data_IF_991482132544
#
_entry.id   IF_991482132544
#
_cell.length_a   1.000
_cell.length_b   1.000
_cell.length_c   1.000
_cell.angle_alpha   90.00
_cell.angle_beta   90.00
_cell.angle_gamma   90.00
#
_symmetry.space_group_name_H-M   'P 1'
#
loop_
_entity.id
_entity.type
_entity.pdbx_description
1 polymer ?
#
# COMPACT_ATOMS: atom_id res chain seq x y z
N UNK A 1 23.52 5.20 -1.74
CA UNK A 1 21.83 5.34 -1.21
C UNK A 1 21.81 4.90 -2.27
N UNK A 2 21.23 3.10 -2.48
CA UNK A 2 20.93 2.59 -3.50
C UNK A 2 19.54 3.19 -4.15
N UNK A 3 19.90 2.55 -5.83
CA UNK A 3 18.93 3.39 -6.44
C UNK A 3 17.18 3.45 -6.21
N UNK A 4 16.92 4.84 -5.37
CA UNK A 4 15.62 5.31 -5.25
C UNK A 4 14.35 3.89 -5.40
N UNK A 5 14.39 2.91 -5.98
CA UNK A 5 13.05 1.83 -5.68
C UNK A 5 13.20 0.93 -4.33
N UNK A 6 14.59 1.10 -3.07
CA UNK A 6 14.49 -0.17 -2.55
C UNK A 6 13.73 0.85 -0.95
N UNK A 7 13.18 1.97 -1.13
CA UNK A 7 12.27 2.35 -0.09
C UNK A 7 11.18 1.52 0.45
N UNK A 8 10.52 1.74 -0.96
CA UNK A 8 9.17 1.13 -1.36
C UNK A 8 9.29 -0.44 -1.04
N UNK A 9 10.06 -1.54 -0.71
CA UNK A 9 10.47 -2.40 -0.57
C UNK A 9 11.01 -3.28 0.60
N UNK A 10 11.19 -2.02 1.55
CA UNK A 10 12.06 -2.26 2.77
C UNK A 10 10.90 -1.69 3.61
N UNK A 11 10.25 -0.54 3.98
CA UNK A 11 9.77 0.08 4.77
C UNK A 11 8.60 1.04 3.81
N UNK A 12 8.50 1.73 4.50
CA UNK A 12 7.12 3.59 4.33
C UNK A 12 8.25 4.27 2.89
N UNK A 13 7.86 4.46 2.08
CA UNK A 13 8.33 5.71 1.10
C UNK A 13 7.13 6.31 1.18
N UNK A 14 7.97 7.69 0.65
CA UNK A 14 6.68 9.33 0.53
C UNK A 14 6.24 8.98 -0.88
N UNK A 15 6.73 8.27 -2.06
CA UNK A 15 6.10 8.40 -3.16
C UNK A 15 4.37 7.64 -3.48
N UNK A 16 4.53 6.35 -2.50
CA UNK A 16 4.24 5.44 -1.98
C UNK A 16 3.01 5.52 -1.45
N UNK A 17 3.28 6.33 -0.39
CA UNK A 17 2.45 6.77 0.82
C UNK A 17 1.66 8.15 -0.03
N UNK A 18 2.00 8.65 -0.93
CA UNK A 18 1.06 10.01 -1.44
C UNK A 18 0.26 9.37 -2.59
N UNK A 19 0.65 8.45 -3.19
CA UNK A 19 0.16 7.39 -4.20
C UNK A 19 -0.56 6.75 -3.62
N UNK A 20 -1.10 5.97 -2.31
CA UNK A 20 -2.23 5.22 -1.71
C UNK A 20 -2.76 5.98 -1.31
N UNK A 21 -2.20 7.55 -0.73
CA UNK A 21 -3.92 8.49 -0.42
C UNK A 21 -4.34 9.20 -1.28
N UNK A 22 -3.69 9.06 -2.37
CA UNK A 22 -4.74 9.68 -3.48
C UNK A 22 -5.56 8.63 -4.36
N UNK A 23 -5.12 7.13 -3.92
CA UNK A 23 -6.06 6.18 -4.59
C UNK A 23 -7.07 5.97 -3.50
N UNK A 24 -6.73 5.72 -2.21
CA UNK A 24 -8.04 6.29 -1.09
C UNK A 24 -8.93 7.35 -1.13
N UNK A 25 -8.10 8.67 -1.77
CA UNK A 25 -9.18 9.81 -1.77
C UNK A 25 -10.19 9.96 -2.70
N UNK A 26 -9.70 8.96 -3.80
CA UNK A 26 -10.49 8.88 -4.91
C UNK A 26 -11.62 7.76 -4.84
N UNK A 27 -11.18 6.58 -3.84
CA UNK A 27 -12.24 5.76 -3.39
C UNK A 27 -13.29 5.76 -1.89
N UNK A 28 -12.45 6.53 -1.34
CA UNK A 28 -13.53 6.70 -0.42
C UNK A 28 -15.40 7.13 -0.01
N UNK A 29 -15.48 7.90 -1.70
CA UNK A 29 -16.54 7.97 -2.07
C UNK A 29 -17.54 7.08 -2.20
N UNK A 30 -16.94 5.85 -2.54
CA UNK A 30 -17.36 4.77 -3.21
C UNK A 30 -17.18 3.85 -2.03
N UNK A 31 -16.92 3.86 -0.68
CA UNK A 31 -16.81 3.42 0.40
C UNK A 31 -15.48 2.54 0.65
N UNK A 32 -14.69 2.96 0.28
CA UNK A 32 -13.30 2.34 0.40
C UNK A 32 -12.46 2.80 1.59
N UNK A 33 -11.99 2.09 2.45
CA UNK A 33 -11.69 2.27 3.61
C UNK A 33 -10.14 2.25 3.81
N UNK A 34 -9.64 1.26 2.76
CA UNK A 34 -7.88 0.80 2.74
C UNK A 34 -7.77 1.10 1.55
N UNK A 35 -6.58 1.69 0.81
CA UNK A 35 -5.62 1.47 -0.09
C UNK A 35 -4.40 0.71 -0.16
N UNK A 36 -4.40 -0.22 -1.29
CA UNK A 36 -3.23 -1.19 -1.21
C UNK A 36 -2.65 -1.22 -2.77
N UNK A 37 -0.99 -1.18 -2.38
CA UNK A 37 -0.51 -1.71 -3.88
C UNK A 37 1.03 -1.97 -3.30
N UNK A 38 1.48 -2.63 -4.11
CA UNK A 38 2.78 -3.28 -3.75
C UNK A 38 4.39 -2.39 -4.17
N UNK A 39 5.19 -2.60 -3.25
CA UNK A 39 6.21 -1.75 -3.89
C UNK A 39 7.16 -1.95 -4.76
N UNK A 40 7.03 -2.86 -5.45
CA UNK A 40 7.54 -3.15 -6.89
C UNK A 40 6.61 -2.69 -7.87
N UNK A 41 5.97 -1.67 -7.70
CA UNK A 41 5.17 -1.03 -8.48
C UNK A 41 5.90 0.57 -8.77
N UNK A 42 6.44 1.21 -7.96
CA UNK A 42 7.41 2.29 -8.14
C UNK A 42 9.03 2.25 -8.44
N UNK A 43 9.26 3.09 -9.44
CA UNK A 43 10.02 2.67 -10.01
C UNK A 43 11.25 3.71 -9.95
N UNK A 44 10.44 4.89 -9.32
CA UNK A 44 11.33 6.06 -9.10
C UNK A 44 10.80 6.97 -7.72
N UNK A 45 11.39 8.00 -7.34
CA UNK A 45 10.64 8.43 -6.27
C UNK A 45 10.37 9.78 -7.27
N UNK A 46 9.09 10.50 -6.30
CA UNK A 46 8.70 11.94 -6.55
C UNK A 46 9.41 12.76 -6.03
N UNK A 47 9.78 13.76 -7.34
CA UNK A 47 11.14 15.09 -6.71
C UNK A 47 10.53 15.74 -5.71
N UNK A 48 11.22 16.53 -4.85
CA UNK A 48 10.79 17.69 -4.07
C UNK A 48 11.01 19.08 -5.26
N UNK A 49 9.31 19.71 -5.24
CA UNK A 49 9.07 21.16 -5.87
C UNK A 49 8.25 20.58 -6.66
N UNK A 50 8.26 21.43 -7.91
CA UNK A 50 7.72 20.99 -9.24
C UNK A 50 7.39 19.57 -9.66
N UNK A 51 6.38 18.88 -9.56
CA UNK A 51 6.32 17.85 -10.10
C UNK A 51 5.80 17.42 -11.53
N UNK A 52 6.29 17.18 -12.64
CA UNK A 52 6.19 17.23 -14.01
C UNK A 52 5.23 15.88 -14.76
N UNK A 53 4.77 15.61 -15.34
CA UNK A 53 3.77 14.32 -16.34
C UNK A 53 5.06 13.07 -15.88
N UNK A 54 6.41 14.10 -16.50
CA UNK A 54 7.42 12.87 -17.07
C UNK A 54 8.06 11.92 -15.66
N UNK A 55 7.68 12.80 -14.14
CA UNK A 55 8.10 11.72 -13.46
C UNK A 55 6.75 10.89 -12.50
N UNK A 56 5.93 11.21 -13.05
CA UNK A 56 4.99 10.36 -12.69
C UNK A 56 4.58 9.51 -13.19
N UNK A 57 4.77 9.37 -14.86
CA UNK A 57 5.07 8.52 -15.64
C UNK A 57 6.28 7.42 -15.69
N UNK A 58 7.91 7.80 -14.90
CA UNK A 58 8.68 7.45 -14.80
C UNK A 58 8.35 6.37 -12.95
N UNK A 59 7.47 7.03 -12.28
CA UNK A 59 7.04 6.20 -10.76
C UNK A 59 6.38 5.63 -11.18
N UNK A 60 5.69 5.29 -12.21
CA UNK A 60 4.15 4.17 -12.21
C UNK A 60 4.30 3.90 -13.73
N UNK A 61 5.01 3.52 -14.30
CA UNK A 61 5.50 3.17 -15.71
C UNK A 61 4.47 1.90 -16.17
N UNK A 62 3.65 0.87 -15.31
CA UNK A 62 2.83 -0.47 -15.80
C UNK A 62 1.47 -0.19 -16.15
N UNK A 63 0.99 1.21 -16.15
CA UNK A 63 -0.34 1.54 -16.48
C UNK A 63 -1.28 0.70 -15.62
N UNK A 64 -1.23 -0.02 -14.48
CA UNK A 64 -1.74 -0.38 -13.79
C UNK A 64 -3.45 0.38 -13.39
N UNK A 65 -3.89 0.31 -13.53
CA UNK A 65 -5.76 0.18 -12.95
C UNK A 65 -6.15 0.23 -11.25
N UNK A 66 -6.79 1.17 -11.07
CA UNK A 66 -7.48 0.70 -9.50
C UNK A 66 -8.79 0.08 -9.73
N UNK A 67 -8.58 -0.66 -9.43
CA UNK A 67 -9.82 -1.91 -8.57
C UNK A 67 -10.57 -1.48 -7.15
N UNK A 68 -12.02 -1.74 -7.33
CA UNK A 68 -12.23 -1.77 -5.77
C UNK A 68 -12.91 -3.18 -5.47
N UNK A 69 -12.41 -3.45 -4.42
CA UNK A 69 -12.96 -5.04 -3.69
C UNK A 69 -12.97 -5.18 -2.43
N UNK A 70 -14.04 -6.42 -1.85
CA UNK A 70 -14.06 -6.52 -1.06
C UNK A 70 -13.15 -7.47 -0.40
N UNK A 71 -12.41 -7.32 0.67
CA UNK A 71 -11.52 -7.96 1.42
C UNK A 71 -12.17 -8.30 2.81
N UNK A 72 -12.19 -9.64 3.45
CA UNK A 72 -12.09 -10.29 4.59
C UNK A 72 -10.56 -9.83 5.65
N UNK A 73 -10.79 -9.21 6.42
CA UNK A 73 -9.36 -8.84 7.32
C UNK A 73 -8.53 -9.70 7.38
N UNK A 74 -8.73 -11.36 7.07
CA UNK A 74 -7.78 -12.30 7.61
C UNK A 74 -7.46 -12.18 5.76
N UNK A 75 -8.00 -12.11 5.01
CA UNK A 75 -7.06 -11.64 3.72
C UNK A 75 -6.20 -10.60 3.52
N UNK A 76 -6.46 -9.43 4.50
CA UNK A 76 -5.43 -8.37 3.81
C UNK A 76 -4.44 -8.47 5.16
N UNK A 77 -4.96 -9.33 6.71
CA UNK A 77 -3.54 -9.56 7.39
C UNK A 77 -2.37 -10.81 6.44
N UNK A 78 -3.17 -11.72 6.02
CA UNK A 78 -2.27 -12.67 5.39
C UNK A 78 -1.87 -11.88 3.67
N UNK A 79 -2.14 -10.61 3.25
CA UNK A 79 -1.36 -10.39 2.19
C UNK A 79 -0.22 -9.41 2.94
N UNK A 80 -0.76 -8.67 3.85
CA UNK A 80 0.54 -8.10 4.67
C UNK A 80 1.71 -8.84 5.16
N UNK A 81 1.17 -9.81 5.58
CA UNK A 81 2.12 -11.38 6.13
C UNK A 81 3.25 -11.99 5.21
N UNK A 82 2.50 -12.26 3.95
CA UNK A 82 3.62 -11.82 2.71
C UNK A 82 4.20 -11.25 2.38
N UNK A 83 3.78 -10.11 2.22
CA UNK A 83 3.98 -8.90 1.56
C UNK A 83 5.75 -8.54 2.79
N UNK A 84 5.79 -9.27 3.77
CA UNK A 84 7.05 -9.16 4.64
C UNK A 84 7.71 -9.87 4.67
N UNK A 85 7.30 -10.82 3.70
CA UNK A 85 7.82 -12.46 3.66
C UNK A 85 9.41 -12.17 3.29
N UNK A 86 9.54 -11.22 2.21
CA UNK A 86 11.09 -11.12 1.37
C UNK A 86 11.45 -9.99 1.89
N UNK A 87 11.42 -9.30 3.07
CA UNK A 87 12.25 -7.89 3.22
C UNK A 87 13.48 -8.14 2.68
N UNK A 88 13.75 -9.21 3.83
CA UNK A 88 15.35 -9.78 3.38
C UNK A 88 16.33 -9.61 2.19
N UNK A 89 15.55 -10.44 0.32
CA UNK A 89 15.64 -10.11 -0.60
C UNK A 89 15.18 -8.73 -1.26
N UNK A 90 14.82 -7.77 -0.46
CA UNK A 90 14.33 -6.58 -1.04
C UNK A 90 13.15 -6.69 -2.17
N UNK A 91 12.21 -7.62 -1.96
CA UNK A 91 11.55 -8.15 -3.01
C UNK A 91 10.21 -6.83 -3.56
N UNK A 92 9.38 -7.48 -4.01
CA UNK A 92 8.51 -6.20 -4.18
C UNK A 92 7.86 -6.31 -3.76
N UNK A 93 6.68 -7.55 -3.41
CA UNK A 93 5.89 -7.58 -2.50
C UNK A 93 5.24 -6.74 -1.36
N UNK A 94 6.27 -5.80 -0.71
CA UNK A 94 6.23 -5.43 0.54
C UNK A 94 4.07 -4.79 0.20
N UNK A 95 3.16 -4.21 0.57
CA UNK A 95 2.17 -4.03 0.45
C UNK A 95 2.36 -2.63 1.31
N UNK A 96 2.52 -1.11 -0.05
CA UNK A 96 2.28 0.08 0.67
C UNK A 96 0.86 0.52 0.67
N UNK A 97 0.29 1.39 1.92
CA UNK A 97 -1.04 1.50 2.40
C UNK A 97 -1.18 2.42 2.52
N UNK A 98 -2.90 3.01 2.72
CA UNK A 98 -3.80 3.99 2.98
C UNK A 98 -4.65 3.41 3.88
N UNK A 99 -4.80 4.29 5.05
CA UNK A 99 -6.02 3.74 5.71
C UNK A 99 -6.20 2.48 6.49
N UNK A 100 -4.83 1.82 6.11
CA UNK A 100 -4.35 0.59 7.15
C UNK A 100 -2.51 0.64 7.11
N UNK A 101 -2.18 0.48 8.07
CA UNK A 101 -0.94 0.76 8.91
C UNK A 101 -0.45 -0.85 9.48
N UNK A 102 0.57 -1.37 9.70
CA UNK A 102 1.11 -2.54 10.04
C UNK A 102 2.59 -2.08 10.78
N UNK A 103 2.70 -3.15 11.61
CA UNK A 103 4.56 -3.79 12.93
C UNK A 103 4.58 -5.13 12.36
N UNK A 104 5.99 -4.89 12.17
CA UNK A 104 6.66 -6.47 11.95
C UNK A 104 8.24 -6.84 12.52
N UNK A 105 8.26 -7.42 12.86
CA UNK A 105 9.87 -7.95 13.14
C UNK A 105 10.42 -8.57 11.68
N UNK A 106 11.75 -7.79 11.41
CA UNK A 106 11.98 -8.43 10.08
C UNK A 106 13.35 -9.74 10.82
N UNK A 107 13.46 -9.93 11.99
CA UNK A 107 14.35 -11.42 12.59
C UNK A 107 12.96 -12.72 12.34
N UNK A 108 11.88 -11.86 12.73
CA UNK A 108 11.03 -12.96 12.93
C UNK A 108 10.95 -14.25 11.95
N UNK A 109 10.83 -15.32 11.96
CA UNK A 109 10.43 -16.54 10.79
C UNK A 109 8.95 -16.10 9.90
N UNK A 110 9.95 -16.15 8.54
CA UNK A 110 8.90 -15.85 7.52
C UNK A 110 7.32 -16.66 7.54
N UNK A 111 5.86 -16.30 7.56
CA UNK A 111 4.63 -16.28 8.29
C UNK A 111 4.56 -15.96 9.14
N UNK A 112 5.10 -15.84 10.11
CA UNK A 112 5.21 -15.06 11.71
C UNK A 112 5.82 -13.98 11.76
N UNK A 113 6.34 -12.82 10.63
CA UNK A 113 7.24 -11.28 10.59
C UNK A 113 5.31 -10.44 11.43
N UNK A 114 4.22 -10.49 11.00
CA UNK A 114 3.47 -9.63 11.33
C UNK A 114 3.20 -9.79 13.16
N UNK A 115 3.28 -8.29 13.74
CA UNK A 115 2.70 -8.19 14.82
C UNK A 115 1.82 -7.25 14.96
N UNK A 116 1.19 -5.91 14.50
CA UNK A 116 0.13 -5.65 14.32
C UNK A 116 -0.54 -5.46 12.95
N UNK A 117 -1.42 -5.07 12.48
CA UNK A 117 -2.23 -4.48 11.66
C UNK A 117 -3.93 -3.64 12.34
N UNK A 118 -3.63 -2.58 11.83
CA UNK A 118 -5.00 -1.58 12.27
C UNK A 118 -5.42 -1.22 11.13
N UNK A 119 -6.77 -0.73 11.06
CA UNK A 119 -7.57 0.26 9.58
C UNK A 119 -7.90 1.42 10.34
N UNK A 120 -7.72 2.64 9.64
CA UNK A 120 -8.42 3.58 10.39
C UNK A 120 -10.15 3.46 9.56
N UNK A 121 -10.60 4.05 11.16
CA UNK A 121 -12.02 3.91 11.07
C UNK A 121 -12.56 5.47 10.27
N UNK A 122 -13.76 5.24 10.25
CA UNK A 122 -14.63 6.91 9.30
C UNK A 122 -13.95 8.04 10.36
N UNK A 123 -13.74 7.77 11.54
CA UNK A 123 -13.69 8.62 12.36
C UNK A 123 -11.88 9.44 12.88
N UNK A 124 -11.13 8.54 11.77
CA UNK A 124 -9.57 8.94 11.81
C UNK A 124 -9.26 7.74 12.44
N UNK A 125 -9.65 7.19 12.89
CA UNK A 125 -9.11 6.49 14.65
C UNK A 125 -9.12 4.91 13.96
N UNK A 126 -7.11 4.89 14.80
CA UNK A 126 -7.07 3.69 14.17
C UNK A 126 -7.41 1.92 15.48
N UNK A 127 -8.08 1.37 14.86
CA UNK A 127 -8.46 0.14 15.54
C UNK A 127 -7.55 -1.07 15.02
N UNK A 128 -7.82 -2.12 15.63
CA UNK A 128 -7.28 -3.18 15.22
C UNK A 128 -8.12 -4.15 13.91
N UNK A 129 -7.13 -4.42 13.21
CA UNK A 129 -7.83 -5.18 12.03
C UNK A 129 -9.02 -6.76 12.69
N UNK A 130 -9.87 -6.72 12.36
CA UNK A 130 -10.93 -7.92 12.53
C UNK A 130 -10.91 -8.26 11.59
N UNK A 131 -10.53 -10.14 11.77
CA UNK A 131 -9.91 -10.89 10.46
C UNK A 131 -11.60 -11.31 10.14
N UNK A 132 -12.73 -11.07 10.15
CA UNK A 132 -14.00 -11.65 10.29
C UNK A 132 -15.01 -10.69 9.37
N UNK A 133 -14.47 -9.16 9.53
CA UNK A 133 -15.16 -8.37 8.94
C UNK A 133 -14.39 -8.09 7.47
N UNK A 134 -15.31 -7.66 6.82
CA UNK A 134 -15.35 -7.12 5.43
C UNK A 134 -14.84 -5.78 5.09
N UNK A 135 -13.80 -5.18 4.35
CA UNK A 135 -13.01 -4.17 4.53
C UNK A 135 -13.65 -4.17 2.87
N UNK A 136 -13.85 -2.23 2.34
CA UNK A 136 -14.00 -2.48 1.05
C UNK A 136 -12.28 -1.58 0.91
N UNK A 137 -11.27 -1.99 -0.28
CA UNK A 137 -10.54 -1.97 -0.60
C UNK A 137 -10.17 -0.70 -2.42
N UNK A 138 -9.39 -0.39 -2.36
CA UNK A 138 -8.83 0.40 -3.77
C UNK A 138 -7.50 -0.46 -3.77
N UNK A 139 -7.39 -1.13 -4.92
CA UNK A 139 -6.43 -1.84 -5.05
C UNK A 139 -5.70 -1.86 -6.46
N UNK A 140 -4.27 -2.04 -6.81
CA UNK A 140 -4.01 -2.01 -8.42
C UNK A 140 -4.37 -3.20 -8.64
N UNK A 141 -4.53 -3.20 -9.80
CA UNK A 141 -5.35 -4.33 -10.66
C UNK A 141 -3.99 -5.78 -10.79
N UNK A 142 -2.97 -5.15 -11.16
CA UNK A 142 -1.63 -6.55 -11.06
C UNK A 142 -1.78 -7.15 -9.46
N UNK A 143 -1.76 -6.34 -8.75
CA UNK A 143 -1.93 -6.90 -7.14
C UNK A 143 -2.94 -7.83 -7.10
N UNK A 144 -4.39 -6.81 -7.34
CA UNK A 144 -5.33 -7.69 -7.32
C UNK A 144 -5.78 -9.05 -7.82
N UNK A 145 -4.85 -9.19 -9.00
CA UNK A 145 -4.74 -10.49 -10.02
C UNK A 145 -4.32 -11.29 -9.12
N UNK A 146 -3.42 -11.07 -8.01
CA UNK A 146 -2.43 -12.30 -7.69
C UNK A 146 -0.94 -11.68 -8.07
N UNK A 147 -0.82 -10.59 -8.68
CA UNK A 147 0.95 -10.35 -9.45
C UNK A 147 2.14 -10.32 -7.52
N UNK A 148 2.69 -10.67 -7.90
CA UNK A 148 3.86 -10.80 -7.42
C UNK A 148 3.53 -12.15 -6.02
N UNK A 149 2.87 -13.33 -6.50
CA UNK A 149 2.03 -14.19 -5.69
C UNK A 149 1.10 -13.69 -4.34
N UNK A 150 0.32 -12.32 -4.79
CA UNK A 150 -0.79 -12.61 -3.58
C UNK A 150 -1.38 -13.13 -3.63
N UNK A 151 -1.72 -14.10 -3.38
CA UNK A 151 -3.08 -15.24 -3.40
C UNK A 151 -4.19 -14.61 -2.56
N UNK A 152 -3.92 -14.22 -1.26
CA UNK A 152 -4.81 -13.69 -0.84
C UNK A 152 -5.38 -12.75 -1.12
N UNK A 153 -5.06 -11.99 -1.81
CA UNK A 153 -5.37 -10.65 -2.91
C UNK A 153 -6.62 -11.02 -3.87
N UNK A 154 -5.62 -11.57 -4.36
CA UNK A 154 -6.65 -12.42 -5.60
C UNK A 154 -7.71 -12.93 -5.53
N UNK A 155 -7.99 -13.57 -4.05
CA UNK A 155 -9.82 -13.88 -3.85
C UNK A 155 -10.22 -12.93 -3.07
N UNK A 156 -9.98 -11.88 -3.58
CA UNK A 156 -10.95 -10.67 -2.99
C UNK A 156 -12.41 -10.43 -4.05
N UNK A 157 -13.37 -9.77 -3.39
CA UNK A 157 -14.68 -9.91 -4.51
C UNK A 157 -14.83 -8.53 -5.14
N UNK A 158 -14.50 -8.30 -6.10
CA UNK A 158 -14.90 -7.31 -7.19
C UNK A 158 -15.62 -6.83 -7.47
N UNK A 159 -16.20 -5.50 -6.91
CA UNK A 159 -17.11 -4.02 -6.88
C UNK A 159 -16.89 -3.32 -8.15
N UNK A 160 -15.82 -2.90 -8.40
CA UNK A 160 -16.07 -2.04 -9.94
C UNK A 160 -14.11 -2.19 -10.30
N UNK A 161 -14.66 -1.88 -11.60
CA UNK A 161 -13.24 -1.56 -12.53
C UNK A 161 -13.58 0.33 -12.42
N UNK A 162 -12.49 0.78 -11.92
CA UNK A 162 -12.62 2.43 -12.38
C UNK A 162 -12.39 2.64 -13.59
N UNK A 163 -11.45 1.77 -14.53
CA UNK A 163 -10.70 2.35 -15.66
C UNK A 163 -9.32 3.20 -15.22
N UNK A 164 -9.65 3.54 -14.53
CA UNK A 164 -8.36 4.62 -14.37
C UNK A 164 -7.34 4.05 -13.91
N UNK A 165 -6.33 4.57 -14.09
CA UNK A 165 -4.72 4.13 -13.87
C UNK A 165 -4.56 5.39 -12.66
N UNK A 166 -3.91 4.14 -12.30
CA UNK A 166 -2.90 4.82 -10.44
C UNK A 166 -2.18 6.26 -11.00
N UNK A 167 -1.55 5.69 -11.55
CA UNK A 167 -1.02 7.37 -12.38
C UNK A 167 -1.64 9.18 -12.46
N UNK A 168 -3.23 8.35 -13.14
CA UNK A 168 -4.33 9.70 -13.36
C UNK A 168 -4.43 9.57 -11.82
N UNK A 169 -5.20 8.74 -11.41
CA UNK A 169 -5.41 9.05 -9.82
C UNK A 169 -4.75 9.99 -9.19
N UNK A 170 -3.23 9.79 -9.20
CA UNK A 170 -2.56 10.07 -8.90
C UNK A 170 -2.07 11.43 -9.12
N UNK A 171 -2.13 11.70 -10.30
CA UNK A 171 -1.99 13.19 -11.18
C UNK A 171 -3.32 14.29 -10.53
N UNK A 172 -4.61 13.60 -10.58
CA UNK A 172 -5.78 14.32 -10.00
C UNK A 172 -5.30 14.89 -8.82
N UNK A 173 -4.77 13.95 -7.72
CA UNK A 173 -5.08 13.88 -6.16
C UNK A 173 -4.17 15.34 -6.27
N UNK A 174 -2.84 15.17 -6.76
CA UNK A 174 -1.50 16.16 -6.45
C UNK A 174 -2.03 17.46 -7.11
N UNK A 175 -2.53 17.56 -8.42
CA UNK A 175 -3.70 18.68 -8.61
C UNK A 175 -4.38 19.77 -8.08
N UNK A 176 -4.72 18.61 -6.98
CA UNK A 176 -6.21 19.12 -6.03
C UNK A 176 -5.65 19.51 -4.45
N UNK A 177 -4.24 19.21 -3.87
CA UNK A 177 -3.44 18.60 -2.57
C UNK A 177 -2.71 19.66 -2.97
N UNK A 178 -1.85 20.33 -3.50
CA UNK A 178 -0.78 20.49 -3.87
C UNK A 178 -0.93 22.14 -3.29
N UNK A 179 0.15 22.73 -2.88
CA UNK A 179 1.33 21.97 -2.25
C UNK A 179 1.27 20.91 -1.22
N UNK A 180 1.64 19.37 -1.01
CA UNK A 180 1.91 18.89 -0.29
C UNK A 180 3.23 19.06 0.73
N UNK A 181 2.61 20.00 2.00
CA UNK A 181 3.87 19.84 2.50
C UNK A 181 3.89 19.37 4.07
N UNK A 182 2.72 18.61 4.23
CA UNK A 182 3.10 18.04 5.54
C UNK A 182 2.88 16.28 5.06
N UNK A 183 4.29 15.77 5.56
CA UNK A 183 4.99 14.11 5.81
C UNK A 183 3.56 13.70 6.16
N UNK A 184 3.03 11.90 5.22
CA UNK A 184 2.11 11.08 6.25
C UNK A 184 2.64 10.52 7.15
N UNK A 185 1.61 10.11 7.90
CA UNK A 185 2.26 9.47 9.32
C UNK A 185 2.82 7.79 8.76
N UNK A 186 3.89 7.29 9.52
CA UNK A 186 4.12 6.38 9.05
C UNK A 186 3.39 5.15 9.11
N UNK A 187 3.22 4.41 8.31
CA UNK A 187 2.34 3.17 7.81
C UNK A 187 2.62 1.99 8.16
N UNK A 188 4.21 1.51 8.23
CA UNK A 188 4.86 0.50 8.03
C UNK A 188 5.74 0.99 9.38
N UNK A 189 6.09 -0.20 10.33
CA UNK A 189 6.80 0.03 11.16
C UNK A 189 7.67 -1.54 11.67
N UNK A 190 9.02 -1.03 12.50
CA UNK A 190 9.23 -2.84 12.60
C UNK A 190 9.95 -2.67 13.99
N UNK A 191 9.56 -3.80 14.98
CA UNK A 191 10.23 -4.17 15.98
C UNK A 191 11.33 -5.04 16.07
N UNK A 192 12.07 -4.64 17.13
CA UNK A 192 13.00 -5.59 17.40
C UNK A 192 12.44 -6.35 18.53
N UNK A 193 12.94 -7.79 17.89
CA UNK A 193 12.55 -8.96 18.46
C UNK A 193 13.42 -8.77 20.25
N UNK A 194 13.25 -9.20 21.31
CA UNK A 194 14.39 -9.18 22.52
C UNK A 194 14.68 -10.03 22.15
N UNK A 195 16.07 -10.31 22.26
CA UNK A 195 17.72 -11.07 22.18
C UNK A 195 16.44 -12.42 22.75
N UNK A 196 16.73 -13.50 22.34
CA UNK A 196 15.60 -15.05 22.37
C UNK A 196 16.79 -15.15 23.70
N UNK A 197 15.56 -15.87 24.61
CA UNK A 197 16.20 -16.20 26.01
C UNK A 197 16.52 -18.01 25.54
#
# INVERSE_FOLDING_TARGET
MRDGLDPCREGDCLSAMVTTDAMLDYARPKGAVVALINGGNFRAALPVGKITQGDIDNLLPFKDKVLLRKYTGKQLFEAVEYGVSDVDGIGPRMIQASGLRYTYSPTAPVGHRVRSVEVQDKNGKWKPLEYNKVYVAAVGAFLASGGDDHKALAGGIQISNSGLLVADVLKAYLKKKSPINKTPEPRISTVKEPPGK
#
